data_IF_396751311791
#
_entry.id   IF_396751311791
#
_cell.length_a   1.000
_cell.length_b   1.000
_cell.length_c   1.000
_cell.angle_alpha   90.00
_cell.angle_beta   90.00
_cell.angle_gamma   90.00
#
_symmetry.space_group_name_H-M   'P 1'
#
loop_
_entity.id
_entity.type
_entity.pdbx_description
1 polymer ?
#
# COMPACT_ATOMS: atom_id res chain seq x y z
N UNK A 1 6.15 -11.65 14.03
CA UNK A 1 4.23 -10.25 13.81
C UNK A 1 4.90 -8.94 13.78
N UNK A 2 4.64 -7.75 13.63
CA UNK A 2 4.90 -6.57 13.56
C UNK A 2 4.64 -6.11 15.24
N UNK A 3 5.23 -5.55 15.60
CA UNK A 3 5.33 -4.90 17.13
C UNK A 3 4.87 -3.78 17.31
N UNK A 4 3.79 -3.49 18.01
CA UNK A 4 3.04 -2.13 17.82
C UNK A 4 4.11 -0.79 18.88
N UNK A 5 4.42 -0.08 18.52
CA UNK A 5 4.73 0.96 19.31
C UNK A 5 3.81 1.99 19.64
N UNK A 6 3.45 2.61 20.83
CA UNK A 6 3.55 3.63 21.19
C UNK A 6 3.79 4.98 20.81
N UNK A 7 3.16 6.22 20.67
CA UNK A 7 4.06 7.47 20.63
C UNK A 7 5.24 8.22 20.81
N UNK A 8 5.85 7.52 22.11
CA UNK A 8 6.60 7.30 22.65
C UNK A 8 7.49 6.24 22.71
N UNK A 9 7.04 5.36 21.40
CA UNK A 9 8.50 4.11 21.39
C UNK A 9 8.26 3.29 22.35
N UNK A 10 7.44 3.22 23.18
CA UNK A 10 6.91 1.99 24.28
C UNK A 10 6.00 0.90 23.52
N UNK A 11 6.57 -0.19 23.76
CA UNK A 11 5.53 -1.55 22.85
C UNK A 11 4.31 -1.50 23.56
N UNK A 12 3.66 -1.55 22.91
CA UNK A 12 1.97 -0.99 23.57
C UNK A 12 1.52 -2.80 24.33
N UNK A 13 1.00 -2.30 25.05
CA UNK A 13 0.59 -2.84 26.24
C UNK A 13 0.06 -4.28 26.37
N UNK A 14 -0.66 -4.37 25.01
CA UNK A 14 -1.67 -5.36 24.17
C UNK A 14 -1.17 -5.86 23.44
N UNK A 15 -0.34 -5.96 22.80
CA UNK A 15 0.90 -6.56 22.00
C UNK A 15 0.66 -8.23 22.31
N UNK A 16 0.94 -8.86 23.62
CA UNK A 16 0.48 -10.20 23.72
C UNK A 16 -0.45 -10.62 23.08
N UNK A 17 -1.69 -10.06 24.03
CA UNK A 17 -3.09 -10.39 23.70
C UNK A 17 -3.76 -10.00 22.24
N UNK A 18 -3.00 -9.29 21.24
CA UNK A 18 -2.55 -9.24 19.70
C UNK A 18 -2.64 -10.40 19.26
N UNK A 19 -1.26 -10.98 19.62
CA UNK A 19 -0.56 -11.85 18.74
C UNK A 19 -1.44 -12.81 19.31
N UNK A 20 -1.56 -13.38 20.68
CA UNK A 20 -2.33 -14.88 21.06
C UNK A 20 -3.43 -14.78 20.17
N UNK A 21 -4.69 -13.16 19.64
CA UNK A 21 -5.79 -13.30 19.15
C UNK A 21 -5.70 -13.67 17.37
N UNK A 22 -3.93 -13.35 17.15
CA UNK A 22 -3.89 -13.94 15.54
C UNK A 22 -3.36 -15.09 15.32
N UNK A 23 -2.89 -15.37 16.32
CA UNK A 23 -2.30 -17.21 16.22
C UNK A 23 -3.31 -18.76 16.76
N UNK A 24 -4.68 -17.84 17.11
CA UNK A 24 -5.97 -18.71 17.67
C UNK A 24 -7.17 -18.58 16.49
N UNK A 25 -7.99 -19.64 16.50
CA UNK A 25 -8.88 -19.73 15.82
C UNK A 25 -10.03 -19.25 16.75
N UNK A 26 -10.90 -18.16 16.23
CA UNK A 26 -12.70 -17.82 16.88
C UNK A 26 -13.11 -18.80 16.74
N UNK A 27 -13.91 -19.37 18.15
CA UNK A 27 -14.97 -20.08 18.20
C UNK A 27 -16.40 -19.44 17.48
N UNK A 28 -17.03 -20.43 16.54
CA UNK A 28 -18.08 -20.18 16.10
C UNK A 28 -17.45 -19.49 14.37
N UNK A 29 -16.48 -19.25 14.44
CA UNK A 29 -16.26 -18.57 13.09
C UNK A 29 -16.86 -19.08 11.36
N UNK A 30 -16.81 -20.74 11.84
CA UNK A 30 -17.12 -21.91 10.51
C UNK A 30 -18.90 -21.15 10.62
N UNK A 31 -19.39 -20.22 11.05
CA UNK A 31 -20.73 -20.04 10.91
C UNK A 31 -20.81 -18.72 10.08
N UNK A 32 -19.77 -18.11 10.13
CA UNK A 32 -19.65 -16.89 9.38
C UNK A 32 -19.02 -16.34 8.36
N UNK A 33 -17.58 -17.47 8.48
CA UNK A 33 -16.61 -17.35 7.11
C UNK A 33 -16.92 -18.48 6.34
N UNK A 34 -16.64 -19.06 5.06
CA UNK A 34 -16.07 -20.28 4.63
C UNK A 34 -14.96 -20.88 5.98
N UNK A 35 -14.74 -21.74 6.04
CA UNK A 35 -14.13 -22.75 6.52
C UNK A 35 -13.41 -24.14 6.23
N UNK A 36 -12.21 -24.37 5.35
CA UNK A 36 -12.70 -26.27 5.44
C UNK A 36 -10.71 -26.40 5.82
N UNK A 37 -10.41 -27.54 6.75
CA UNK A 37 -9.08 -27.81 6.94
C UNK A 37 -8.04 -27.80 6.10
N UNK A 38 -6.74 -28.17 6.44
CA UNK A 38 -5.44 -27.95 5.44
C UNK A 38 -5.74 -29.48 4.52
N UNK A 39 -6.25 -30.48 4.78
CA UNK A 39 -6.43 -31.72 3.92
C UNK A 39 -7.15 -31.24 3.06
N UNK A 40 -8.49 -30.61 3.51
CA UNK A 40 -9.44 -30.45 2.48
C UNK A 40 -9.12 -29.39 1.57
N UNK A 41 -8.21 -28.17 1.97
CA UNK A 41 -7.68 -27.43 0.96
C UNK A 41 -6.61 -27.62 0.07
N UNK A 42 -5.69 -29.12 0.83
CA UNK A 42 -4.67 -29.92 -0.21
C UNK A 42 -5.58 -30.72 -1.25
N UNK A 43 -6.82 -31.07 -0.84
CA UNK A 43 -7.38 -31.80 -1.75
C UNK A 43 -8.42 -30.75 -3.04
N UNK A 44 -8.61 -30.03 -2.40
CA UNK A 44 -9.13 -28.17 -3.29
C UNK A 44 -8.17 -27.98 -4.37
N UNK A 45 -6.91 -27.74 -3.82
CA UNK A 45 -5.66 -27.25 -4.70
C UNK A 45 -5.26 -28.15 -5.76
N UNK A 46 -4.85 -29.06 -5.10
CA UNK A 46 -4.05 -30.91 -5.57
C UNK A 46 -4.63 -31.78 -5.93
N UNK A 47 -5.44 -32.08 -5.53
CA UNK A 47 -6.41 -33.10 -6.31
C UNK A 47 -5.62 -34.09 -5.33
N UNK A 48 -5.06 -34.34 -4.26
CA UNK A 48 -4.39 -35.20 -3.32
C UNK A 48 -3.86 -34.69 -1.59
N UNK A 49 -3.77 -35.98 -1.03
CA UNK A 49 -3.26 -35.56 0.50
C UNK A 49 -2.07 -34.74 0.48
N UNK A 50 -1.58 -34.22 1.81
CA UNK A 50 -0.15 -33.96 1.83
C UNK A 50 0.41 -35.03 2.35
N UNK A 51 1.92 -35.03 2.02
CA UNK A 51 2.96 -36.27 2.14
C UNK A 51 3.22 -35.23 3.42
N UNK A 52 3.32 -36.39 5.06
CA UNK A 52 4.01 -35.77 6.04
C UNK A 52 5.45 -35.40 6.01
N UNK A 53 6.50 -36.04 5.30
CA UNK A 53 7.86 -36.32 5.36
C UNK A 53 8.14 -34.76 4.16
N UNK A 54 7.60 -34.78 2.94
CA UNK A 54 8.16 -33.45 2.84
C UNK A 54 8.11 -31.98 2.71
N UNK A 55 9.17 -31.57 2.96
CA UNK A 55 9.52 -29.87 3.54
C UNK A 55 8.64 -29.12 2.44
N UNK A 56 7.83 -29.34 1.30
CA UNK A 56 7.69 -28.31 0.64
C UNK A 56 5.93 -28.59 0.53
N UNK A 57 5.37 -29.93 0.77
CA UNK A 57 3.71 -29.70 1.76
C UNK A 57 3.59 -29.35 2.93
N UNK A 58 5.03 -29.63 4.00
CA UNK A 58 4.62 -28.88 5.23
C UNK A 58 4.88 -27.09 5.21
N UNK A 59 5.47 -26.21 4.23
CA UNK A 59 5.49 -25.33 4.05
C UNK A 59 4.08 -24.57 3.09
N UNK A 60 3.67 -25.64 2.53
CA UNK A 60 2.28 -25.39 1.80
C UNK A 60 1.22 -25.23 3.09
N UNK A 61 1.01 -25.95 3.89
CA UNK A 61 0.13 -26.67 5.10
C UNK A 61 0.39 -25.58 5.87
N UNK A 62 1.45 -24.94 6.33
CA UNK A 62 1.75 -23.67 6.92
C UNK A 62 0.92 -22.23 6.48
N UNK A 63 1.73 -22.12 5.10
CA UNK A 63 0.83 -21.33 4.38
C UNK A 63 -0.79 -21.43 4.13
N UNK A 64 -1.83 -22.28 4.21
CA UNK A 64 -3.07 -22.54 4.47
C UNK A 64 -3.47 -21.96 5.75
N UNK A 65 -2.74 -22.58 6.85
CA UNK A 65 -3.14 -22.17 8.29
C UNK A 65 -3.41 -20.86 8.59
N UNK A 66 -2.13 -20.63 7.52
CA UNK A 66 -2.09 -18.66 8.20
C UNK A 66 -3.13 -18.08 7.14
N UNK A 67 -3.14 -18.20 6.26
CA UNK A 67 -4.07 -17.62 4.80
C UNK A 67 -5.69 -18.30 5.99
N UNK A 68 -5.91 -19.37 6.52
CA UNK A 68 -6.77 -19.13 7.05
C UNK A 68 -6.79 -18.62 8.46
N UNK A 69 -5.96 -18.50 9.26
CA UNK A 69 -5.97 -17.64 10.46
C UNK A 69 -6.00 -16.28 9.95
N UNK A 70 -5.53 -15.52 9.21
CA UNK A 70 -5.46 -13.95 8.43
C UNK A 70 -7.30 -14.05 8.01
N UNK A 71 -7.88 -14.77 7.79
CA UNK A 71 -8.82 -14.51 6.88
C UNK A 71 -9.93 -14.26 8.79
N UNK A 72 -9.92 -15.27 9.77
CA UNK A 72 -10.36 -15.20 11.12
C UNK A 72 -10.07 -13.88 11.25
N UNK A 73 -9.14 -13.82 11.68
CA UNK A 73 -8.32 -12.34 12.41
C UNK A 73 -9.09 -11.23 11.59
N UNK A 74 -9.15 -10.98 10.16
CA UNK A 74 -9.99 -9.91 9.51
C UNK A 74 -11.33 -9.44 9.98
N UNK A 75 -12.02 -10.45 10.86
CA UNK A 75 -13.23 -10.65 11.63
C UNK A 75 -12.80 -10.04 13.41
N UNK A 76 -13.81 -9.11 13.63
CA UNK A 76 -13.80 -8.76 14.94
C UNK A 76 -14.37 -10.16 15.82
N UNK A 77 -13.91 -10.69 16.79
CA UNK A 77 -14.43 -12.13 17.78
C UNK A 77 -15.60 -11.90 18.22
N UNK A 78 -15.91 -10.48 18.95
CA UNK A 78 -17.19 -10.58 19.64
C UNK A 78 -18.54 -10.22 18.62
N UNK A 79 -18.49 -10.04 17.78
CA UNK A 79 -18.89 -9.98 16.08
C UNK A 79 -19.61 -11.64 15.71
N UNK A 80 -18.61 -12.51 15.74
CA UNK A 80 -18.17 -13.81 15.38
C UNK A 80 -19.49 -14.50 16.42
N UNK A 81 -19.10 -13.94 17.97
CA UNK A 81 -19.60 -14.94 18.14
C UNK A 81 -21.43 -14.27 18.94
N UNK A 82 -21.38 -13.10 18.66
CA UNK A 82 -22.57 -12.63 18.57
C UNK A 82 -23.51 -13.26 17.40
N UNK A 83 -22.71 -13.54 16.20
CA UNK A 83 -23.77 -14.50 15.22
C UNK A 83 -23.87 -15.55 15.89
N UNK A 84 -22.63 -16.56 16.19
CA UNK A 84 -23.10 -17.91 16.75
C UNK A 84 -24.51 -17.78 17.76
N UNK A 85 -24.01 -17.04 18.74
CA UNK A 85 -25.61 -16.93 19.53
C UNK A 85 -26.58 -16.78 18.88
N UNK A 86 -26.70 -15.93 17.79
CA UNK A 86 -28.02 -15.48 17.14
C UNK A 86 -28.52 -16.80 16.51
N UNK A 87 -27.64 -17.45 15.96
CA UNK A 87 -27.49 -18.63 14.94
C UNK A 87 -28.30 -19.52 15.79
N UNK A 88 -27.57 -19.92 16.93
CA UNK A 88 -28.10 -20.73 17.86
C UNK A 88 -29.62 -20.83 18.67
N UNK A 89 -29.94 -19.37 18.78
CA UNK A 89 -31.31 -18.73 19.22
C UNK A 89 -32.64 -18.95 18.13
N UNK A 90 -32.07 -18.69 16.66
CA UNK A 90 -32.98 -19.78 16.03
C UNK A 90 -33.23 -20.80 15.76
N UNK A 91 -32.30 -21.70 15.49
CA UNK A 91 -32.71 -23.01 15.83
C UNK A 91 -33.15 -23.70 16.95
N UNK A 92 -32.71 -23.18 18.16
CA UNK A 92 -33.92 -23.33 19.70
C UNK A 92 -35.05 -23.32 19.28
N UNK A 93 -35.40 -21.42 18.84
CA UNK A 93 -36.70 -21.09 18.43
C UNK A 93 -37.60 -21.91 17.46
N UNK A 94 -36.94 -22.54 16.37
CA UNK A 94 -37.04 -23.22 15.46
C UNK A 94 -37.82 -24.69 16.15
N UNK A 95 -37.06 -25.16 17.10
CA UNK A 95 -37.64 -26.67 17.58
C UNK A 95 -38.63 -26.13 18.18
N UNK A 96 -39.06 -25.34 19.08
CA UNK A 96 -40.27 -24.87 19.91
C UNK A 96 -41.28 -24.81 19.26
N UNK A 97 -41.12 -24.51 18.21
CA UNK A 97 -42.36 -24.19 16.77
C UNK A 97 -42.60 -25.55 16.20
N UNK A 98 -41.62 -26.45 16.62
CA UNK A 98 -41.79 -28.03 15.89
C UNK A 98 -41.20 -27.51 14.03
N UNK A 99 -40.61 -26.50 13.99
CA UNK A 99 -40.23 -26.04 12.74
C UNK A 99 -38.45 -26.24 12.46
N UNK A 100 -37.93 -27.10 11.40
CA UNK A 100 -37.34 -27.05 10.61
C UNK A 100 -36.19 -25.38 10.25
N UNK A 101 -34.87 -25.36 11.03
CA UNK A 101 -34.76 -23.82 11.11
C UNK A 101 -34.13 -23.71 9.52
N UNK A 102 -34.49 -22.35 9.10
CA UNK A 102 -34.74 -21.65 7.89
C UNK A 102 -33.06 -21.09 7.64
N UNK A 103 -31.92 -22.53 8.24
CA UNK A 103 -30.80 -22.00 7.87
C UNK A 103 -30.54 -22.47 7.07
N UNK A 104 -29.73 -23.05 5.81
CA UNK A 104 -28.83 -23.35 4.69
C UNK A 104 -27.60 -24.49 5.47
N UNK A 105 -27.48 -25.43 4.75
CA UNK A 105 -26.77 -26.58 5.05
C UNK A 105 -25.11 -25.92 5.15
N UNK A 106 -24.60 -26.28 6.27
CA UNK A 106 -23.05 -25.79 6.14
C UNK A 106 -22.19 -26.21 5.51
N UNK A 107 -22.16 -28.10 4.62
CA UNK A 107 -21.42 -28.35 3.76
C UNK A 107 -21.96 -29.81 3.34
N UNK A 108 -21.41 -30.60 2.92
CA UNK A 108 -19.82 -30.41 2.45
C UNK A 108 -19.67 -29.15 1.28
N UNK A 109 -18.63 -28.37 1.18
CA UNK A 109 -18.27 -27.42 0.08
C UNK A 109 -17.82 -28.51 -0.99
N UNK A 110 -18.32 -27.84 -2.49
CA UNK A 110 -18.00 -28.48 -3.87
C UNK A 110 -15.82 -28.73 -3.71
N UNK A 111 -15.77 -29.67 -4.33
CA UNK A 111 -14.67 -29.50 -4.68
C UNK A 111 -14.01 -27.99 -5.61
N UNK A 112 -12.92 -27.62 -5.04
CA UNK A 112 -11.94 -26.51 -6.08
C UNK A 112 -11.78 -25.13 -4.68
N UNK A 113 -11.39 -24.28 -5.80
CA UNK A 113 -11.53 -23.36 -4.72
C UNK A 113 -12.04 -22.27 -5.18
N UNK A 114 -13.23 -22.01 -4.52
CA UNK A 114 -14.06 -20.53 -4.24
C UNK A 114 -13.84 -19.58 -4.14
N UNK A 115 -13.03 -19.16 -2.64
CA UNK A 115 -12.77 -18.25 -2.11
C UNK A 115 -11.42 -17.53 -2.12
N UNK A 116 -10.21 -18.24 -2.89
CA UNK A 116 -9.14 -18.21 -3.52
C UNK A 116 -8.15 -18.60 -2.43
N UNK A 117 -7.84 -19.61 -1.73
CA UNK A 117 -7.06 -19.82 -0.96
C UNK A 117 -5.70 -20.08 -2.04
N UNK A 118 -5.53 -20.81 -3.35
CA UNK A 118 -4.19 -20.91 -4.20
C UNK A 118 -3.63 -19.65 -4.02
N UNK A 119 -4.37 -18.41 -4.20
CA UNK A 119 -3.76 -16.65 -4.48
C UNK A 119 -3.57 -16.68 -2.94
N UNK A 120 -3.74 -17.09 -2.07
CA UNK A 120 -3.78 -16.52 -0.81
C UNK A 120 -2.17 -16.52 -0.10
N UNK A 121 -2.07 -18.68 -0.58
CA UNK A 121 -1.16 -18.78 -0.56
C UNK A 121 0.45 -18.16 -1.29
N UNK A 122 0.03 -17.93 -2.52
CA UNK A 122 0.97 -17.25 -3.39
C UNK A 122 1.33 -16.31 -2.35
N UNK A 123 0.10 -14.87 -2.33
CA UNK A 123 0.40 -14.03 -1.59
C UNK A 123 1.26 -13.79 -0.47
N UNK A 124 1.29 -15.06 0.62
CA UNK A 124 2.12 -15.32 2.10
C UNK A 124 3.48 -16.12 1.00
N UNK A 125 3.89 -16.76 0.28
CA UNK A 125 4.58 -16.98 -0.13
C UNK A 125 5.71 -16.24 -0.62
N UNK A 126 5.05 -14.91 -1.25
CA UNK A 126 5.65 -13.96 -2.05
C UNK A 126 6.46 -12.83 -0.45
N UNK A 127 5.59 -13.22 0.54
CA UNK A 127 6.03 -12.56 1.52
C UNK A 127 7.27 -12.84 2.33
N UNK A 128 7.13 -14.48 2.09
CA UNK A 128 8.61 -14.90 2.69
C UNK A 128 9.76 -15.22 1.46
N UNK A 129 9.64 -14.78 0.44
CA UNK A 129 10.80 -15.04 -0.64
C UNK A 129 10.86 -13.53 -1.29
N UNK A 130 10.22 -12.14 -0.75
CA UNK A 130 10.99 -11.26 -1.76
C UNK A 130 11.34 -10.70 -0.62
N UNK A 131 12.49 -9.90 -1.09
CA UNK A 131 13.04 -8.94 0.18
C UNK A 131 12.70 -7.72 -0.16
N UNK A 132 12.30 -6.89 1.29
CA UNK A 132 12.05 -5.94 0.92
C UNK A 132 13.24 -4.64 0.49
N UNK A 133 13.18 -3.74 -0.30
CA UNK A 133 13.35 -2.40 -0.56
C UNK A 133 13.93 -1.60 0.81
N UNK A 134 13.78 -1.23 1.88
CA UNK A 134 14.12 -0.40 2.81
C UNK A 134 14.14 -1.54 4.19
N UNK A 135 13.42 -2.23 4.11
CA UNK A 135 13.87 -3.28 5.63
C UNK A 135 14.00 -5.08 4.55
N UNK A 136 14.30 -5.80 5.65
CA UNK A 136 14.81 -7.00 5.40
C UNK A 136 12.82 -7.79 4.64
N UNK A 137 12.04 -7.72 5.14
CA UNK A 137 10.72 -8.12 4.64
C UNK A 137 10.32 -7.11 3.95
N UNK A 138 8.97 -7.84 2.93
CA UNK A 138 8.42 -6.59 2.42
C UNK A 138 7.12 -6.67 3.05
N UNK A 139 6.52 -5.36 3.01
CA UNK A 139 5.38 -5.14 3.38
C UNK A 139 4.73 -5.42 2.89
N UNK A 140 3.18 -5.02 3.80
CA UNK A 140 1.90 -5.52 3.08
C UNK A 140 1.35 -5.15 2.19
N UNK A 141 1.47 -3.77 1.74
CA UNK A 141 0.88 -3.58 -0.31
C UNK A 141 1.59 -3.71 -1.50
N UNK A 142 2.96 -4.05 -0.91
CA UNK A 142 3.94 -4.60 -1.78
C UNK A 142 3.38 -6.55 -1.78
N UNK A 143 3.09 -7.21 -1.19
CA UNK A 143 2.57 -8.09 -0.79
C UNK A 143 1.30 -8.22 -1.59
N UNK A 144 0.47 -7.42 -1.20
CA UNK A 144 -1.61 -6.99 -1.86
C UNK A 144 -1.27 -7.31 -3.07
N UNK A 145 -0.39 -6.30 -3.77
CA UNK A 145 0.09 -6.06 -5.37
C UNK A 145 -0.16 -7.01 -6.41
N UNK A 146 0.20 -8.01 -5.80
CA UNK A 146 -0.10 -9.42 -6.36
C UNK A 146 -2.12 -9.73 -7.01
N UNK A 147 -2.73 -9.00 -5.90
CA UNK A 147 -4.13 -9.19 -6.06
C UNK A 147 -4.80 -8.26 -7.34
N UNK A 148 -4.08 -7.22 -7.84
CA UNK A 148 -4.49 -7.02 -8.97
C UNK A 148 -4.34 -7.16 -10.18
N UNK A 149 -2.71 -8.10 -10.18
CA UNK A 149 -3.06 -8.81 -11.40
C UNK A 149 -3.40 -9.65 -11.16
N UNK A 150 -3.59 -10.73 -10.26
CA UNK A 150 -4.65 -12.03 -10.11
C UNK A 150 -6.40 -11.54 -11.17
N UNK A 151 -6.63 -10.51 -10.64
CA UNK A 151 -7.67 -10.00 -10.92
C UNK A 151 -7.73 -9.74 -12.54
N UNK A 152 -6.62 -9.57 -13.10
CA UNK A 152 -6.70 -8.98 -14.56
C UNK A 152 -6.36 -10.60 -15.25
N UNK A 153 -5.47 -11.37 -14.73
CA UNK A 153 -5.51 -12.82 -15.31
C UNK A 153 -6.76 -13.58 -15.28
N UNK A 154 -7.14 -13.27 -14.20
CA UNK A 154 -8.93 -13.77 -14.66
C UNK A 154 -9.41 -13.29 -15.59
N UNK A 155 -9.59 -12.17 -15.49
CA UNK A 155 -10.46 -11.11 -16.38
C UNK A 155 -10.02 -11.44 -18.17
N UNK A 156 -8.94 -11.84 -18.17
CA UNK A 156 -8.32 -12.48 -19.85
C UNK A 156 -8.20 -14.03 -19.50
N UNK A 157 -8.63 -14.52 -18.68
CA UNK A 157 -8.92 -16.01 -18.79
C UNK A 157 -10.35 -16.34 -19.63
N UNK A 158 -10.38 -17.50 -20.53
CA UNK A 158 -11.78 -17.88 -20.78
C UNK A 158 -12.98 -17.95 -19.93
N UNK A 159 -12.27 -18.05 -18.44
CA UNK A 159 -14.20 -17.85 -17.57
C UNK A 159 -13.96 -16.89 -17.68
N UNK A 160 -13.44 -15.61 -17.24
CA UNK A 160 -13.49 -14.01 -16.69
C UNK A 160 -14.28 -13.20 -18.26
N UNK A 161 -13.92 -14.04 -19.73
CA UNK A 161 -14.01 -13.87 -20.94
C UNK A 161 -15.87 -14.12 -20.98
N UNK A 162 -15.98 -15.46 -20.35
CA UNK A 162 -17.39 -16.06 -20.09
C UNK A 162 -18.48 -15.72 -19.26
N UNK A 163 -18.23 -14.71 -18.31
CA UNK A 163 -18.79 -13.80 -16.93
C UNK A 163 -19.31 -12.83 -17.67
N UNK A 164 -18.90 -12.20 -18.74
CA UNK A 164 -18.96 -11.09 -19.41
C UNK A 164 -20.60 -10.23 -18.89
N UNK A 165 -19.77 -9.42 -17.94
CA UNK A 165 -20.87 -8.39 -17.42
C UNK A 165 -20.56 -6.63 -17.24
N UNK A 166 -21.06 -5.83 -17.69
CA UNK A 166 -21.10 -4.16 -17.60
C UNK A 166 -22.03 -4.13 -17.54
N UNK A 167 -22.31 -2.70 -16.37
CA UNK A 167 -23.27 -1.86 -16.39
C UNK A 167 -22.43 -0.56 -16.79
N UNK A 168 -23.06 0.08 -17.50
CA UNK A 168 -22.75 1.46 -17.78
C UNK A 168 -23.65 2.50 -17.51
N UNK A 169 -23.54 2.66 -16.14
CA UNK A 169 -24.15 4.01 -15.46
C UNK A 169 -22.84 5.33 -14.76
N UNK A 170 -23.30 6.12 -15.27
CA UNK A 170 -22.26 7.78 -15.56
C UNK A 170 -21.29 7.52 -14.19
N UNK A 171 -20.96 7.01 -13.45
CA UNK A 171 -19.64 6.58 -12.37
C UNK A 171 -18.48 5.68 -12.26
N UNK A 172 -19.46 4.57 -12.44
CA UNK A 172 -18.20 3.23 -12.16
C UNK A 172 -19.05 1.93 -12.91
N UNK A 173 -18.21 1.55 -13.64
CA UNK A 173 -18.01 0.13 -14.38
C UNK A 173 -18.55 -0.94 -13.36
N UNK A 174 -19.48 -1.00 -12.75
CA UNK A 174 -19.73 -2.44 -11.33
C UNK A 174 -19.56 -3.47 -13.01
N UNK A 175 -19.01 -4.80 -12.15
CA UNK A 175 -18.84 -5.70 -12.46
C UNK A 175 -19.63 -7.38 -11.77
N UNK A 176 -20.30 -7.58 -11.98
CA UNK A 176 -20.17 -9.22 -11.33
C UNK A 176 -19.25 -9.54 -12.29
N UNK A 177 -18.68 -10.30 -10.94
CA UNK A 177 -17.37 -11.83 -11.28
C UNK A 177 -17.70 -12.94 -9.88
N UNK A 178 -16.90 -14.16 -10.44
CA UNK A 178 -16.84 -15.40 -9.82
C UNK A 178 -15.45 -15.48 -9.59
N UNK A 179 -14.62 -14.23 -9.75
CA UNK A 179 -13.17 -14.19 -9.47
C UNK A 179 -13.06 -14.38 -8.13
N UNK A 180 -12.21 -15.54 -7.08
CA UNK A 180 -12.18 -15.73 -6.19
C UNK A 180 -11.34 -15.15 -5.09
N UNK A 181 -10.53 -13.46 -5.88
CA UNK A 181 -10.13 -13.01 -5.07
C UNK A 181 -10.79 -11.36 -4.94
N UNK A 182 -11.80 -11.80 -5.49
CA UNK A 182 -12.99 -10.62 -4.99
C UNK A 182 -13.83 -11.21 -3.74
N UNK A 183 -13.73 -12.30 -3.68
CA UNK A 183 -14.80 -12.71 -2.62
C UNK A 183 -14.89 -12.01 -1.27
N UNK A 184 -15.67 -11.96 -0.18
CA UNK A 184 -15.78 -11.87 1.05
C UNK A 184 -14.10 -12.50 1.50
N UNK A 185 -13.78 -13.57 1.84
CA UNK A 185 -13.27 -14.64 2.47
C UNK A 185 -11.50 -14.06 1.93
N UNK A 186 -11.36 -13.64 0.65
CA UNK A 186 -10.08 -12.91 0.61
C UNK A 186 -9.57 -11.83 0.84
N UNK A 187 -11.22 -10.62 1.08
CA UNK A 187 -10.97 -9.51 1.98
C UNK A 187 -11.26 -9.60 3.00
N UNK A 188 -11.18 -10.87 3.97
CA UNK A 188 -11.33 -10.79 5.15
C UNK A 188 -9.68 -11.30 5.82
N UNK A 189 -9.22 -12.17 4.79
CA UNK A 189 -7.98 -12.64 4.43
C UNK A 189 -6.77 -11.44 4.33
N UNK A 190 -6.93 -10.68 3.46
CA UNK A 190 -6.28 -9.52 3.23
C UNK A 190 -6.01 -8.41 5.04
N UNK A 191 -7.45 -8.17 5.15
CA UNK A 191 -7.55 -7.23 6.35
C UNK A 191 -6.28 -7.86 7.73
N UNK A 192 -6.83 -9.47 7.87
CA UNK A 192 -5.93 -10.15 9.00
C UNK A 192 -4.75 -10.02 8.63
N UNK A 193 -4.33 -10.14 7.14
CA UNK A 193 -2.84 -9.78 6.98
C UNK A 193 -2.20 -8.54 7.02
N UNK A 194 -2.92 -7.79 6.56
CA UNK A 194 -2.64 -6.27 7.03
C UNK A 194 -2.37 -5.82 8.40
N UNK A 195 -2.99 -6.57 9.55
CA UNK A 195 -2.94 -6.15 10.87
C UNK A 195 -1.81 -6.97 10.83
N UNK A 196 -1.69 -8.17 10.45
CA UNK A 196 -0.50 -9.11 11.35
C UNK A 196 0.51 -8.29 10.84
N UNK A 197 0.62 -8.29 9.58
CA UNK A 197 2.03 -7.57 9.13
C UNK A 197 2.62 -6.05 9.53
N UNK A 198 1.45 -5.44 9.66
CA UNK A 198 1.49 -4.06 9.88
C UNK A 198 1.33 -3.05 8.98
N UNK A 199 1.48 -1.51 9.36
CA UNK A 199 1.97 -0.74 8.00
C UNK A 199 2.56 0.32 9.03
N UNK A 200 3.66 0.49 8.33
CA UNK A 200 4.70 1.57 8.84
C UNK A 200 4.80 2.39 7.29
N UNK A 201 4.46 3.68 7.37
CA UNK A 201 4.39 4.57 6.15
C UNK A 201 5.52 5.57 6.08
N UNK A 202 6.83 4.94 5.58
CA UNK A 202 7.89 5.92 5.48
C UNK A 202 7.75 6.59 4.09
N UNK A 203 6.75 8.07 4.73
CA UNK A 203 7.00 9.07 3.63
C UNK A 203 7.81 9.90 3.25
N UNK A 204 7.77 10.15 2.18
CA UNK A 204 8.72 11.26 1.54
C UNK A 204 8.43 12.80 2.81
N UNK A 205 9.59 13.02 3.18
CA UNK A 205 9.48 14.38 4.05
C UNK A 205 9.55 15.57 3.60
N UNK A 206 8.71 16.81 3.97
CA UNK A 206 8.95 17.55 3.15
C UNK A 206 10.78 18.54 3.86
N UNK A 207 10.90 19.22 2.90
CA UNK A 207 12.09 20.17 3.39
C UNK A 207 11.78 21.60 3.64
N UNK A 208 12.57 22.20 4.87
CA UNK A 208 12.44 23.64 4.70
C UNK A 208 13.09 24.03 3.47
N UNK A 209 12.72 25.69 3.69
CA UNK A 209 13.36 26.50 2.33
C UNK A 209 14.78 27.01 2.65
N UNK A 210 15.09 27.02 3.85
CA UNK A 210 16.69 27.07 3.92
C UNK A 210 17.94 26.18 3.56
N UNK A 211 17.02 24.54 3.15
CA UNK A 211 17.68 23.67 2.78
C UNK A 211 17.33 23.76 1.19
N UNK A 212 16.12 24.03 0.49
CA UNK A 212 15.94 24.24 -0.71
C UNK A 212 16.67 25.54 -1.55
N UNK A 213 16.77 26.62 -0.55
CA UNK A 213 17.76 28.18 -0.55
C UNK A 213 19.03 28.05 -1.05
N UNK A 214 19.69 26.94 0.17
CA UNK A 214 21.19 26.22 -0.36
C UNK A 214 21.37 25.64 -1.25
N UNK A 215 20.66 24.28 -1.58
CA UNK A 215 20.24 24.19 -2.91
C UNK A 215 20.77 25.04 -4.25
N UNK A 216 19.28 25.67 -4.43
CA UNK A 216 19.27 26.57 -5.26
C UNK A 216 20.72 27.74 -5.37
N UNK A 217 21.21 28.08 -4.32
CA UNK A 217 22.59 28.40 -3.90
C UNK A 217 23.70 27.80 -4.74
N UNK A 218 23.78 26.28 -4.73
CA UNK A 218 24.98 25.55 -5.18
C UNK A 218 24.85 25.37 -6.28
N UNK A 219 22.90 25.57 -6.93
CA UNK A 219 23.07 24.86 -7.89
C UNK A 219 23.15 26.19 -9.35
N UNK A 220 23.48 27.52 -8.38
CA UNK A 220 23.10 28.54 -9.30
C UNK A 220 24.69 28.74 -9.43
N UNK A 221 25.69 28.44 -8.06
CA UNK A 221 27.21 28.09 -8.37
C UNK A 221 27.92 27.42 -9.19
N UNK A 222 27.16 25.80 -9.76
CA UNK A 222 27.60 24.74 -10.63
C UNK A 222 27.44 25.51 -11.87
N UNK A 223 25.89 26.25 -12.25
CA UNK A 223 25.90 27.08 -13.06
C UNK A 223 27.08 28.23 -13.36
N UNK A 224 26.75 28.71 -12.60
CA UNK A 224 27.91 30.09 -13.22
C UNK A 224 29.25 29.47 -13.65
N UNK A 225 29.99 28.44 -12.61
CA UNK A 225 31.20 27.94 -12.83
C UNK A 225 31.00 27.30 -13.95
N UNK A 226 30.16 26.43 -15.02
CA UNK A 226 29.98 25.87 -15.99
C UNK A 226 29.86 26.75 -17.65
N UNK A 227 29.33 28.13 -17.03
CA UNK A 227 29.55 29.52 -18.01
C UNK A 227 30.88 29.89 -17.98
N UNK A 228 31.34 29.67 -17.23
CA UNK A 228 32.71 30.68 -16.86
C UNK A 228 34.33 29.44 -17.18
N UNK A 229 34.16 28.17 -17.49
CA UNK A 229 35.06 26.89 -17.98
C UNK A 229 34.83 26.67 -19.04
N UNK A 230 36.15 27.28 -20.04
CA UNK A 230 36.84 26.80 -21.18
C UNK A 230 38.01 25.45 -20.61
N UNK A 231 38.13 25.97 -20.03
CA UNK A 231 39.42 24.51 -19.03
C UNK A 231 38.70 23.60 -18.29
N UNK A 232 38.84 22.19 -18.84
CA UNK A 232 38.21 21.02 -18.51
C UNK A 232 38.67 20.21 -17.33
N UNK A 233 39.02 21.16 -16.25
CA UNK A 233 39.52 21.00 -14.70
C UNK A 233 38.63 20.86 -13.89
N UNK A 234 37.76 21.22 -13.62
CA UNK A 234 37.05 21.28 -12.29
C UNK A 234 35.37 21.01 -12.27
N UNK A 235 35.49 19.81 -12.76
CA UNK A 235 34.33 19.02 -13.47
C UNK A 235 34.01 18.41 -11.89
N UNK A 236 33.94 18.82 -10.72
CA UNK A 236 33.40 17.99 -9.68
C UNK A 236 32.87 17.65 -8.95
N UNK A 237 31.34 17.65 -9.59
CA UNK A 237 29.92 18.03 -9.05
C UNK A 237 28.91 17.26 -9.96
N UNK A 238 29.08 17.26 -10.41
CA UNK A 238 27.82 16.83 -11.74
C UNK A 238 28.56 15.62 -12.83
N UNK A 239 30.11 15.30 -12.52
CA UNK A 239 30.87 14.24 -13.69
C UNK A 239 30.62 13.14 -12.83
N UNK A 240 30.59 12.57 -11.88
CA UNK A 240 29.92 11.29 -11.07
C UNK A 240 28.88 10.62 -11.85
N UNK A 241 28.09 10.88 -12.86
CA UNK A 241 27.60 10.49 -13.66
C UNK A 241 27.29 9.70 -14.85
N UNK A 242 28.72 10.64 -15.32
CA UNK A 242 29.01 10.57 -16.84
C UNK A 242 29.54 9.31 -17.42
N UNK A 243 30.28 8.85 -16.24
CA UNK A 243 31.14 7.48 -16.92
C UNK A 243 30.84 6.16 -16.62
N UNK A 244 29.12 6.27 -16.35
CA UNK A 244 28.25 5.24 -16.54
C UNK A 244 28.29 3.93 -15.14
N UNK A 245 28.56 4.74 -14.16
CA UNK A 245 28.62 3.80 -12.76
C UNK A 245 27.71 4.28 -11.82
N UNK A 246 27.08 5.25 -12.28
CA UNK A 246 26.18 5.92 -10.42
C UNK A 246 24.72 6.36 -11.42
N UNK A 247 23.74 5.63 -11.04
CA UNK A 247 22.63 6.09 -10.99
C UNK A 247 21.82 7.53 -11.10
N UNK A 248 21.58 8.39 -11.98
CA UNK A 248 20.95 9.89 -11.58
C UNK A 248 20.69 9.68 -10.41
N UNK A 249 19.60 8.93 -9.75
CA UNK A 249 18.68 9.10 -8.74
C UNK A 249 19.50 9.19 -7.36
N UNK A 250 20.82 8.42 -7.53
CA UNK A 250 21.73 8.08 -6.31
C UNK A 250 22.85 9.37 -6.55
N UNK A 251 22.61 9.96 -7.12
CA UNK A 251 23.49 11.29 -7.53
C UNK A 251 22.55 12.33 -6.87
N UNK A 252 21.74 12.68 -6.99
CA UNK A 252 20.54 13.65 -6.33
C UNK A 252 20.83 13.27 -4.86
N UNK A 253 20.83 12.32 -4.55
CA UNK A 253 20.33 11.85 -3.03
C UNK A 253 21.80 12.22 -2.33
N UNK A 254 23.07 11.63 -3.12
CA UNK A 254 24.44 11.92 -2.07
C UNK A 254 24.55 13.73 -2.37
N UNK A 255 24.07 14.68 -3.49
CA UNK A 255 24.15 15.98 -3.45
C UNK A 255 23.25 16.59 -2.25
N UNK A 256 22.15 16.01 -2.07
CA UNK A 256 21.11 16.32 -1.30
C UNK A 256 21.45 16.17 0.35
N UNK A 257 21.98 15.22 0.67
CA UNK A 257 22.78 14.91 1.99
C UNK A 257 23.91 15.63 2.15
N UNK A 258 25.19 16.22 0.96
CA UNK A 258 25.93 16.70 1.29
C UNK A 258 25.16 18.35 1.65
N UNK A 259 24.34 18.73 0.67
CA UNK A 259 23.55 20.02 1.39
C UNK A 259 23.03 19.94 2.95
N UNK A 260 22.24 18.99 3.07
CA UNK A 260 22.03 19.05 4.64
C UNK A 260 23.14 18.82 5.40
N UNK A 261 23.92 18.00 5.38
CA UNK A 261 25.15 18.23 6.57
C UNK A 261 25.94 19.31 6.57
N UNK A 262 26.10 20.33 5.63
CA UNK A 262 26.75 21.92 5.03
C UNK A 262 25.60 22.66 6.02
N UNK A 263 24.49 22.72 5.71
CA UNK A 263 23.07 23.16 6.59
C UNK A 263 23.01 23.19 7.78
N UNK A 264 22.99 22.25 8.52
CA UNK A 264 23.23 21.68 9.28
C UNK A 264 24.62 22.35 10.18
N UNK A 265 25.45 22.40 9.52
CA UNK A 265 26.59 22.52 9.83
C UNK A 265 26.91 23.72 10.41
N UNK A 266 25.98 24.90 9.59
CA UNK A 266 25.77 26.08 9.85
C UNK A 266 24.93 26.77 10.74
N UNK A 267 24.84 26.31 11.84
CA UNK A 267 23.86 26.45 12.85
C UNK A 267 22.74 26.48 13.12
N UNK A 268 21.63 26.68 11.91
CA UNK A 268 20.44 26.87 11.69
C UNK A 268 19.84 25.74 12.65
N UNK A 269 19.71 26.08 13.55
CA UNK A 269 18.84 25.23 14.57
C UNK A 269 17.46 24.84 14.35
N UNK A 270 17.11 23.89 13.78
CA UNK A 270 16.09 23.21 14.23
C UNK A 270 16.18 21.13 14.22
N UNK A 271 15.50 21.38 15.57
CA UNK A 271 16.02 19.87 16.06
C UNK A 271 15.43 18.93 15.13
N UNK A 272 14.51 19.01 14.35
CA UNK A 272 13.96 18.31 13.12
C UNK A 272 14.84 18.04 12.11
N UNK A 273 15.78 18.76 12.17
CA UNK A 273 16.53 18.42 11.13
C UNK A 273 17.71 17.38 10.96
N UNK A 274 18.01 16.96 12.03
CA UNK A 274 19.18 15.62 12.08
C UNK A 274 18.11 14.82 12.14
N UNK A 275 17.11 14.09 12.59
CA UNK A 275 15.76 13.39 12.17
C UNK A 275 15.18 13.53 10.78
N UNK A 276 15.46 14.19 10.05
CA UNK A 276 15.04 14.65 8.44
C UNK A 276 16.57 13.93 7.69
N UNK A 277 17.85 14.12 8.20
CA UNK A 277 18.77 13.78 7.67
C UNK A 277 19.55 12.69 7.83
N UNK A 278 19.14 11.91 8.77
CA UNK A 278 19.35 9.82 9.30
C UNK A 278 18.01 9.22 7.86
N UNK A 279 16.20 9.94 7.84
CA UNK A 279 15.67 9.82 7.28
C UNK A 279 15.73 10.23 5.84
N UNK A 280 16.65 10.73 4.87
CA UNK A 280 16.32 11.29 3.92
C UNK A 280 17.72 10.21 3.26
N UNK A 281 18.86 9.74 4.24
CA UNK A 281 19.83 8.60 3.33
C UNK A 281 19.10 7.93 3.13
N UNK A 282 17.72 7.38 3.83
CA UNK A 282 16.87 6.05 4.05
C UNK A 282 15.96 6.26 2.62
N UNK A 283 15.60 7.37 2.62
CA UNK A 283 14.59 7.69 1.56
C UNK A 283 13.99 8.56 0.36
N UNK A 284 13.23 8.62 -0.34
CA UNK A 284 13.61 8.99 -1.70
C UNK A 284 12.87 10.95 -1.84
N UNK A 285 13.81 11.37 -2.24
CA UNK A 285 13.04 13.09 -2.84
C UNK A 285 12.29 13.31 -3.75
N UNK A 286 11.91 12.53 -4.66
CA UNK A 286 11.21 12.88 -5.86
C UNK A 286 10.31 13.52 -5.76
N UNK A 287 9.33 13.68 -4.77
CA UNK A 287 8.24 14.21 -4.39
C UNK A 287 8.28 15.18 -3.28
N UNK A 288 9.40 15.50 -2.86
CA UNK A 288 10.11 16.33 -1.31
C UNK A 288 9.80 17.71 -1.71
N UNK A 289 10.03 18.16 -2.76
CA UNK A 289 9.78 19.74 -3.21
C UNK A 289 8.44 20.04 -3.34
N UNK A 290 8.01 18.81 -4.17
CA UNK A 290 6.36 19.38 -3.76
C UNK A 290 5.24 19.18 -3.11
N UNK A 291 5.92 18.20 -1.97
CA UNK A 291 5.68 18.05 -0.52
C UNK A 291 5.30 19.73 0.27
N UNK A 292 7.06 19.82 -0.05
CA UNK A 292 7.06 21.39 0.39
C UNK A 292 6.32 22.19 0.19
N UNK A 293 5.73 22.52 -0.74
CA UNK A 293 5.30 23.61 -1.60
C UNK A 293 3.78 22.90 -1.08
N UNK A 294 3.21 22.11 -1.22
CA UNK A 294 1.76 21.85 -0.76
C UNK A 294 1.75 21.95 1.28
N UNK A 295 2.52 21.69 1.57
CA UNK A 295 2.62 21.59 2.90
C UNK A 295 2.47 23.63 3.15
N UNK A 296 3.54 24.37 2.70
CA UNK A 296 3.77 25.62 3.04
C UNK A 296 2.16 26.54 2.27
N UNK A 297 1.65 26.06 1.38
CA UNK A 297 0.50 26.82 0.94
C UNK A 297 -0.51 26.48 1.72
N UNK A 298 -1.05 25.12 2.59
CA UNK A 298 -1.43 24.79 3.44
C UNK A 298 -1.30 25.28 4.90
N UNK A 299 -0.40 25.65 5.11
CA UNK A 299 0.22 26.80 6.70
C UNK A 299 -0.39 27.64 6.11
N UNK A 300 -0.08 28.21 4.91
CA UNK A 300 -0.70 29.86 4.66
C UNK A 300 -2.24 30.02 4.31
N UNK A 301 -3.18 28.98 4.67
CA UNK A 301 -4.51 28.80 4.78
C UNK A 301 -5.40 29.18 2.94
N UNK A 302 -3.91 28.56 2.14
CA UNK A 302 -4.35 28.76 0.31
C UNK A 302 -5.86 27.50 0.22
N UNK A 303 -6.57 27.94 -0.25
CA UNK A 303 -7.36 26.80 -0.94
C UNK A 303 -6.87 25.90 -1.59
N UNK A 304 -7.56 23.84 -1.00
CA UNK A 304 -7.17 23.42 -2.02
C UNK A 304 -7.38 23.26 -3.44
N UNK A 305 -8.56 24.12 -3.86
CA UNK A 305 -8.69 24.48 -5.38
C UNK A 305 -7.48 25.40 -5.82
N UNK A 306 -7.00 25.94 -5.58
CA UNK A 306 -5.86 26.80 -6.10
C UNK A 306 -4.64 25.75 -6.10
N UNK A 307 -3.99 25.59 -4.97
CA UNK A 307 -3.33 24.56 -4.80
C UNK A 307 -3.33 23.22 -6.26
N UNK A 308 -4.51 22.45 -6.34
CA UNK A 308 -4.49 22.00 -7.33
C UNK A 308 -4.91 22.74 -9.10
N UNK A 309 -5.20 23.89 -8.97
CA UNK A 309 -5.04 24.94 -9.59
C UNK A 309 -3.26 25.33 -10.56
N UNK A 310 -2.45 25.18 -9.57
CA UNK A 310 -1.14 25.15 -9.66
C UNK A 310 -0.46 23.91 -9.68
N UNK A 311 -0.76 23.12 -9.19
CA UNK A 311 -0.40 21.55 -10.14
C UNK A 311 -1.35 20.69 -11.28
N UNK A 312 -2.05 21.90 -12.07
CA UNK A 312 -2.65 21.45 -13.59
C UNK A 312 -1.68 20.85 -14.32
N UNK A 313 -0.28 21.16 -14.48
CA UNK A 313 0.27 20.19 -15.37
C UNK A 313 0.57 18.43 -15.01
N UNK A 314 0.48 18.48 -14.20
CA UNK A 314 0.41 17.23 -13.70
C UNK A 314 -0.41 16.35 -14.01
N UNK A 315 -1.73 16.97 -14.31
CA UNK A 315 -3.04 16.19 -14.69
C UNK A 315 -2.57 16.02 -16.38
N UNK A 316 -2.13 16.93 -17.24
CA UNK A 316 -1.54 16.88 -18.35
C UNK A 316 -0.29 15.96 -18.57
N UNK A 317 0.49 16.13 -17.75
CA UNK A 317 2.14 14.80 -17.93
C UNK A 317 1.49 13.52 -17.90
N UNK A 318 0.72 13.26 -16.74
CA UNK A 318 -0.16 12.04 -16.54
C UNK A 318 -0.71 11.57 -18.01
N UNK A 319 -1.25 11.85 -18.40
CA UNK A 319 -1.98 11.80 -20.07
C UNK A 319 -1.23 11.38 -20.52
N UNK A 320 -0.04 11.85 -20.87
CA UNK A 320 1.17 11.73 -21.70
C UNK A 320 0.14 11.66 -23.64
N UNK A 321 -0.64 12.57 -23.74
CA UNK A 321 -1.04 13.32 -25.16
C UNK A 321 -2.24 12.31 -24.88
N UNK A 322 -3.24 11.74 -24.24
CA UNK A 322 -4.41 11.57 -23.68
C UNK A 322 -4.61 12.78 -23.44
N UNK A 323 -6.33 12.96 -23.70
CA UNK A 323 -6.82 14.01 -23.01
C UNK A 323 -7.15 14.04 -21.43
N UNK A 324 -6.47 15.15 -20.54
CA UNK A 324 -6.50 14.98 -19.20
C UNK A 324 -8.01 15.16 -19.23
N UNK A 325 -7.65 14.28 -17.85
CA UNK A 325 -9.02 14.02 -17.07
C UNK A 325 -9.59 15.12 -15.80
N UNK A 326 -10.33 16.58 -15.83
CA UNK A 326 -10.18 17.46 -15.39
C UNK A 326 -11.70 17.58 -15.30
N UNK A 327 -12.01 18.78 -14.25
CA UNK A 327 -13.26 19.08 -14.03
C UNK A 327 -13.46 19.94 -15.89
N UNK A 328 -14.95 19.72 -15.74
CA UNK A 328 -15.37 20.40 -16.81
C UNK A 328 -15.09 21.94 -17.03
N UNK A 329 -15.20 22.89 -15.91
CA UNK A 329 -14.34 24.34 -15.90
C UNK A 329 -13.04 24.40 -16.36
N UNK A 330 -12.31 23.26 -15.96
CA UNK A 330 -10.77 23.40 -15.69
C UNK A 330 -10.20 22.96 -17.62
N UNK A 331 -10.71 22.48 -18.28
CA UNK A 331 -10.97 22.44 -19.60
C UNK A 331 -10.77 23.35 -20.42
N UNK A 332 -12.20 24.41 -20.04
CA UNK A 332 -11.74 25.83 -20.82
C UNK A 332 -10.75 26.62 -20.22
N UNK A 333 -10.79 27.02 -18.78
CA UNK A 333 -9.76 27.55 -18.18
C UNK A 333 -8.17 27.84 -18.57
N UNK A 334 -8.28 28.86 -19.76
CA UNK A 334 -6.65 29.40 -20.05
C UNK A 334 -5.44 29.26 -18.69
N UNK A 335 -4.43 28.60 -19.03
CA UNK A 335 -3.37 28.90 -17.45
C UNK A 335 -2.63 30.02 -17.68
N UNK A 336 -2.88 31.01 -18.75
CA UNK A 336 -2.30 32.22 -19.23
C UNK A 336 -3.38 33.22 -18.08
N UNK A 337 -4.40 32.96 -17.72
CA UNK A 337 -5.83 33.66 -17.32
C UNK A 337 -5.83 33.76 -16.11
N UNK A 338 -5.36 32.21 -15.67
CA UNK A 338 -4.98 31.81 -14.31
C UNK A 338 -3.89 31.94 -13.32
N UNK A 339 -2.88 33.02 -13.90
CA UNK A 339 -1.76 33.61 -13.53
C UNK A 339 -1.75 34.50 -11.88
N UNK A 340 -3.00 34.80 -11.96
CA UNK A 340 -3.13 35.72 -10.52
C UNK A 340 -3.44 34.38 -9.71
N UNK A 341 -3.57 33.19 -9.92
CA UNK A 341 -4.11 32.21 -8.45
C UNK A 341 -3.33 31.53 -8.43
N UNK A 342 -1.96 30.92 -9.69
CA UNK A 342 -1.21 29.94 -9.32
C UNK A 342 -0.09 31.34 -8.68
N UNK A 343 0.01 32.39 -9.02
CA UNK A 343 1.10 33.07 -8.23
C UNK A 343 0.51 33.36 -6.61
N UNK A 344 -0.69 33.33 -5.81
CA UNK A 344 -0.94 33.32 -4.60
C UNK A 344 -0.24 32.08 -3.73
N UNK A 345 -0.48 30.96 -4.54
CA UNK A 345 0.90 30.07 -3.53
C UNK A 345 2.23 30.34 -4.07
N UNK A 346 2.68 30.56 -5.07
CA UNK A 346 4.00 31.14 -4.82
C UNK A 346 4.28 32.25 -3.87
N UNK A 347 3.22 32.72 -3.72
CA UNK A 347 3.76 34.25 -2.66
C UNK A 347 3.93 33.11 -1.24
N UNK A 348 2.83 32.31 -1.10
CA UNK A 348 3.44 31.75 0.37
C UNK A 348 4.97 30.85 0.72
N UNK A 349 5.51 30.64 -0.90
CA UNK A 349 6.46 29.72 -0.79
C UNK A 349 8.01 30.31 -0.13
#
# INVERSE_FOLDING_TARGET
>A
MATLHDEEGNPWVKQSVREARLNTGVKGIHAVSPFQCEICWMRNLEGRDPVADDPKDQQYIQCIRRASLDAMAGRTKSTVEAHLRRGNEVIRNGKTIGRTPCLEQRGPFPIGDLVGMGWAVDLLLKSLLSQGRVDEWIQFDTMRDLRGTFTKLWSSSPRGITEGAFFSGNASKIRFTSCPSQSEWFGDFLLGSEDRMGYDTKKQLYLPILVILEQLRLIKEDASDSMNSQSASTRKFLNKGRDGVIPPKVLKKAILTDVLVNTASSGLESPDLFSIMEDLLRYGISRTYRKSAESRTRKAGIKEEDVKIMNRWRVTEQTKGKQPRRAMVDHYADARALVSVTWRCSYAL
#
